data_IF_267860868104
#
_entry.id   IF_267860868104
#
_cell.length_a   1.000
_cell.length_b   1.000
_cell.length_c   1.000
_cell.angle_alpha   90.00
_cell.angle_beta   90.00
_cell.angle_gamma   90.00
#
_symmetry.space_group_name_H-M   'P 1'
#
loop_
_entity.id
_entity.type
_entity.pdbx_description
1 polymer ?
#
# COMPACT_ATOMS: atom_id res chain seq x y z
N UNK A 1 9.51 5.53 31.05
CA UNK A 1 9.52 4.21 30.51
C UNK A 1 8.56 3.91 29.63
N UNK A 2 8.40 4.53 28.64
CA UNK A 2 7.80 3.95 27.92
C UNK A 2 8.30 2.46 26.91
N UNK A 3 8.37 1.64 27.19
CA UNK A 3 9.23 0.33 26.80
C UNK A 3 7.91 -0.33 26.05
N UNK A 4 6.84 0.09 25.91
CA UNK A 4 5.71 -0.62 25.29
C UNK A 4 5.10 -0.33 23.79
N UNK A 5 5.55 1.12 23.29
CA UNK A 5 5.22 1.74 21.90
C UNK A 5 6.08 1.50 20.61
N UNK A 6 6.11 -0.06 20.28
CA UNK A 6 6.95 -0.40 19.07
C UNK A 6 6.51 -0.39 18.47
N UNK A 7 5.77 0.86 17.51
CA UNK A 7 4.99 0.66 15.96
C UNK A 7 6.07 1.68 15.23
N UNK A 8 5.47 1.11 13.68
CA UNK A 8 6.32 1.69 12.83
C UNK A 8 6.12 3.71 12.57
N UNK A 9 4.72 3.62 12.64
CA UNK A 9 4.50 4.77 12.85
C UNK A 9 5.64 5.79 14.19
N UNK A 10 5.19 5.13 15.36
CA UNK A 10 6.31 6.04 16.31
C UNK A 10 7.66 6.07 15.44
N UNK A 11 8.18 4.86 14.92
CA UNK A 11 9.38 5.08 14.59
C UNK A 11 9.78 5.92 13.49
N UNK A 12 8.68 5.89 12.81
CA UNK A 12 8.69 7.05 12.08
C UNK A 12 8.93 8.57 12.42
N UNK A 13 8.25 8.21 12.99
CA UNK A 13 7.97 10.26 13.48
C UNK A 13 9.07 10.36 14.39
N UNK A 14 9.72 9.43 15.20
CA UNK A 14 11.05 9.80 16.02
C UNK A 14 12.22 10.19 15.07
N UNK A 15 12.42 8.90 13.67
CA UNK A 15 13.33 8.78 13.28
C UNK A 15 13.70 10.43 12.11
N UNK A 16 12.19 10.72 11.44
CA UNK A 16 11.46 11.49 10.43
C UNK A 16 10.88 12.80 11.01
N UNK A 17 10.30 12.74 11.66
CA UNK A 17 9.67 13.83 12.33
C UNK A 17 8.37 14.03 11.45
N UNK A 18 7.57 14.80 11.63
CA UNK A 18 6.11 15.30 11.12
C UNK A 18 5.96 15.02 9.67
N UNK A 19 7.05 15.31 9.31
CA UNK A 19 7.44 15.34 7.61
C UNK A 19 7.32 14.17 6.86
N UNK A 20 8.27 13.02 7.81
CA UNK A 20 7.91 11.43 7.47
C UNK A 20 6.99 10.86 7.94
N UNK A 21 6.10 11.03 8.59
CA UNK A 21 5.01 10.52 9.00
C UNK A 21 3.96 10.71 7.74
N UNK A 22 3.78 12.21 7.58
CA UNK A 22 3.17 12.63 6.43
C UNK A 22 3.69 12.26 4.97
N UNK A 23 4.68 12.02 4.85
CA UNK A 23 4.95 11.13 3.61
C UNK A 23 4.48 9.30 3.67
N UNK A 24 5.07 8.80 4.78
CA UNK A 24 4.55 7.70 4.76
C UNK A 24 2.86 7.21 4.64
N UNK A 25 2.10 8.16 5.45
CA UNK A 25 0.27 8.26 5.32
C UNK A 25 0.44 8.76 3.77
N UNK A 26 0.97 9.62 3.18
CA UNK A 26 0.86 9.31 1.91
C UNK A 26 0.85 8.71 0.95
N UNK A 27 1.92 7.80 1.26
CA UNK A 27 2.27 6.61 -0.11
C UNK A 27 0.82 5.29 0.56
N UNK A 28 0.12 5.30 1.84
CA UNK A 28 -0.38 4.53 1.34
C UNK A 28 -2.01 5.35 0.70
N UNK A 29 -2.44 6.42 1.20
CA UNK A 29 -3.24 6.92 0.95
C UNK A 29 -3.07 7.38 -0.98
N UNK A 30 -2.23 7.08 -1.78
CA UNK A 30 -1.97 7.20 -3.07
C UNK A 30 -2.16 5.86 -3.41
N UNK A 31 -1.87 4.88 -2.97
CA UNK A 31 -1.85 3.44 -3.21
C UNK A 31 -3.47 3.22 -3.07
N UNK A 32 -4.14 3.22 -1.98
CA UNK A 32 -5.17 2.96 -2.12
C UNK A 32 -6.34 3.75 -3.21
N UNK A 33 -5.93 4.93 -3.54
CA UNK A 33 -6.56 5.38 -4.04
C UNK A 33 -6.25 4.79 -5.44
N UNK A 34 -5.42 4.25 -5.81
CA UNK A 34 -4.81 3.90 -7.27
C UNK A 34 -5.47 2.76 -7.14
N UNK A 35 -5.56 1.82 -6.42
CA UNK A 35 -6.31 0.24 -6.00
C UNK A 35 -7.78 0.58 -6.25
N UNK A 36 -8.31 1.58 -5.49
CA UNK A 36 -9.80 2.08 -5.69
C UNK A 36 -10.18 2.40 -7.34
N UNK A 37 -9.57 3.13 -8.14
CA UNK A 37 -9.55 3.49 -9.50
C UNK A 37 -9.37 2.70 -10.16
N UNK A 38 -8.64 1.31 -9.87
CA UNK A 38 -8.46 0.64 -10.70
C UNK A 38 -9.70 -0.76 -10.39
N UNK A 39 -9.63 -1.10 -9.48
CA UNK A 39 -10.77 -1.70 -8.86
C UNK A 39 -12.37 -1.27 -9.59
N UNK A 40 -12.81 0.14 -9.86
CA UNK A 40 -13.90 1.01 -10.37
C UNK A 40 -14.11 0.50 -11.86
N UNK A 41 -12.83 0.57 -11.97
CA UNK A 41 -12.42 0.54 -13.91
C UNK A 41 -12.36 -0.91 -14.41
N UNK A 42 -12.11 -1.99 -13.18
CA UNK A 42 -12.09 -3.36 -13.94
C UNK A 42 -13.45 -4.16 -13.83
N UNK A 43 -14.27 -3.05 -13.53
CA UNK A 43 -16.01 -4.04 -13.77
C UNK A 43 -16.18 -5.21 -14.82
N UNK A 44 -15.54 -5.06 -15.82
CA UNK A 44 -15.52 -6.26 -16.63
C UNK A 44 -14.66 -7.88 -16.93
N UNK A 45 -13.75 -7.37 -15.66
CA UNK A 45 -12.51 -8.53 -15.76
C UNK A 45 -12.37 -8.91 -14.45
N UNK A 46 -13.21 -9.98 -13.89
CA UNK A 46 -13.06 -10.91 -12.61
C UNK A 46 -11.52 -11.47 -12.28
N UNK A 47 -10.89 -11.45 -13.25
CA UNK A 47 -9.62 -12.35 -12.68
C UNK A 47 -8.62 -11.13 -12.16
N UNK A 48 -8.59 -10.11 -12.73
CA UNK A 48 -8.11 -8.83 -12.40
C UNK A 48 -8.76 -7.98 -10.84
N UNK A 49 -9.90 -8.13 -10.83
CA UNK A 49 -10.36 -7.89 -9.68
C UNK A 49 -9.64 -8.37 -8.18
N UNK A 50 -9.68 -9.62 -8.39
CA UNK A 50 -9.36 -10.58 -7.24
C UNK A 50 -7.99 -10.27 -7.17
N UNK A 51 -7.05 -9.85 -7.93
CA UNK A 51 -5.30 -9.31 -7.74
C UNK A 51 -5.66 -7.81 -6.95
N UNK A 52 -6.34 -7.31 -7.05
CA UNK A 52 -6.21 -5.76 -6.80
C UNK A 52 -6.88 -5.91 -5.21
N UNK A 53 -7.77 -7.03 -5.09
CA UNK A 53 -8.44 -7.23 -3.82
C UNK A 53 -7.64 -7.29 -2.60
N UNK A 54 -7.04 -8.36 -3.70
CA UNK A 54 -6.01 -9.48 -2.43
C UNK A 54 -4.63 -8.28 -1.89
N UNK A 55 -4.34 -7.68 -2.97
CA UNK A 55 -3.36 -6.71 -2.61
C UNK A 55 -4.02 -5.93 -1.51
N UNK A 56 -4.80 -5.05 -1.73
CA UNK A 56 -5.51 -4.06 -0.25
C UNK A 56 -5.81 -4.73 0.62
N UNK A 57 -6.24 -6.19 0.91
CA UNK A 57 -5.88 -6.47 1.86
C UNK A 57 -4.77 -6.92 3.18
N UNK A 58 -3.97 -7.11 1.72
CA UNK A 58 -2.35 -7.66 2.64
C UNK A 58 -2.13 -6.23 3.11
N UNK A 59 -1.85 -4.82 2.23
CA UNK A 59 -1.36 -3.65 2.99
C UNK A 59 -2.18 -3.32 3.66
N UNK A 60 -3.63 -3.16 4.04
CA UNK A 60 -4.57 -3.45 5.32
C UNK A 60 -3.91 -4.22 6.59
N UNK A 61 -3.81 -5.40 6.22
CA UNK A 61 -3.37 -6.09 7.25
C UNK A 61 -1.81 -6.11 7.55
N UNK A 62 -0.88 -5.49 6.68
CA UNK A 62 0.39 -4.76 7.29
C UNK A 62 0.83 -3.39 8.01
N UNK A 63 -0.35 -2.73 7.51
CA UNK A 63 -0.96 -1.65 8.12
C UNK A 63 -1.57 -1.68 9.69
N UNK A 64 -2.23 -2.55 10.03
CA UNK A 64 -2.67 -3.49 11.35
C UNK A 64 -1.93 -4.23 12.42
N UNK A 65 -1.11 -4.36 11.40
CA UNK A 65 0.32 -5.61 12.43
C UNK A 65 1.33 -4.08 12.60
N UNK A 66 1.59 -2.84 11.75
CA UNK A 66 2.36 -2.41 12.25
C UNK A 66 1.90 -1.19 13.26
N UNK A 67 0.72 -1.54 13.61
CA UNK A 67 0.25 -0.65 15.07
C UNK A 67 0.55 -1.74 16.06
N UNK A 68 0.60 -2.84 16.22
CA UNK A 68 1.33 -3.23 17.29
C UNK A 68 2.45 -3.84 17.33
N UNK A 69 3.37 -3.74 16.31
CA UNK A 69 4.83 -4.25 16.01
C UNK A 69 5.46 -3.24 14.93
N UNK A 70 6.60 -3.57 15.36
CA UNK A 70 7.68 -2.85 14.09
C UNK A 70 8.05 -4.02 12.86
N UNK A 71 6.98 -4.02 12.04
CA UNK A 71 7.40 -4.97 11.00
C UNK A 71 7.95 -4.06 9.97
N UNK A 72 8.05 -3.08 9.54
CA UNK A 72 9.10 -2.76 8.60
C UNK A 72 10.47 -2.14 8.49
N UNK A 73 11.09 -3.15 10.08
CA UNK A 73 12.40 -3.20 9.19
C UNK A 73 13.10 -4.30 9.53
N UNK A 74 11.93 -5.38 8.79
CA UNK A 74 12.35 -6.81 8.76
C UNK A 74 12.21 -6.92 7.18
N UNK A 75 13.24 -7.02 6.95
CA UNK A 75 13.44 -7.41 5.85
C UNK A 75 12.66 -8.59 4.66
N UNK A 76 12.24 -9.18 5.29
CA UNK A 76 11.53 -10.81 5.06
C UNK A 76 9.96 -9.71 4.73
N UNK A 77 9.38 -9.15 5.62
CA UNK A 77 8.20 -8.99 5.67
C UNK A 77 8.33 -7.31 4.79
N UNK A 78 8.91 -6.71 4.28
CA UNK A 78 9.47 -5.72 3.68
C UNK A 78 9.43 -6.19 2.01
N UNK A 79 10.44 -7.24 1.94
CA UNK A 79 10.28 -7.68 0.57
C UNK A 79 8.92 -8.21 -0.09
N UNK A 80 8.13 -9.02 1.32
CA UNK A 80 6.61 -9.80 0.96
C UNK A 80 6.08 -8.56 0.27
N UNK A 81 5.75 -7.19 1.11
CA UNK A 81 4.89 -6.41 1.21
C UNK A 81 5.22 -5.50 -0.39
N UNK A 82 6.52 -5.51 -1.10
CA UNK A 82 6.34 -4.85 -2.24
C UNK A 82 6.01 -5.66 -3.31
N UNK A 83 6.41 -6.95 -2.98
CA UNK A 83 6.00 -8.03 -3.87
C UNK A 83 4.74 -7.98 -4.46
N UNK A 84 3.61 -8.00 -3.46
CA UNK A 84 2.34 -7.64 -3.47
C UNK A 84 1.63 -6.19 -3.64
N UNK A 85 2.84 -5.40 -3.65
CA UNK A 85 2.20 -4.21 -3.94
C UNK A 85 2.66 -3.93 -5.65
N UNK A 86 3.64 -4.71 -6.32
CA UNK A 86 3.90 -5.08 -7.81
C UNK A 86 2.90 -6.06 -8.52
N UNK A 87 1.90 -6.66 -7.67
CA UNK A 87 0.72 -7.88 -8.34
C UNK A 87 -0.19 -6.96 -9.13
N UNK A 88 -0.73 -5.59 -8.40
CA UNK A 88 -1.74 -5.09 -9.77
C UNK A 88 -1.04 -4.34 -10.48
N UNK A 89 -0.26 -3.80 -10.40
CA UNK A 89 0.80 -3.33 -12.13
C UNK A 89 1.33 -4.67 -12.95
N UNK A 90 0.85 -5.60 -13.04
CA UNK A 90 1.40 -6.55 -13.98
C UNK A 90 -0.14 -6.74 -14.27
N UNK A 91 -1.21 -6.18 -14.31
CA UNK A 91 -2.25 -6.48 -14.93
C UNK A 91 -1.85 -5.53 -16.48
N UNK A 92 -2.95 -6.07 -17.50
CA UNK A 92 -2.90 -5.11 -18.97
C UNK A 92 -3.10 -4.12 -18.63
N UNK A 93 -2.09 -3.28 -18.52
CA UNK A 93 -2.67 -1.62 -18.68
C UNK A 93 -3.08 -1.17 -19.74
N UNK A 94 -4.21 -1.83 -20.92
CA UNK A 94 -4.54 -1.41 -22.34
C UNK A 94 -5.44 0.22 -21.64
N UNK A 95 -5.87 -0.14 -20.73
CA UNK A 95 -7.06 1.00 -20.13
C UNK A 95 -6.37 2.25 -19.50
N UNK A 96 -5.16 2.35 -18.80
CA UNK A 96 -4.53 3.74 -18.00
C UNK A 96 -4.05 4.66 -19.01
N UNK A 97 -3.59 3.81 -20.81
CA UNK A 97 -3.37 5.06 -21.56
C UNK A 97 -4.46 5.59 -22.46
N UNK A 98 -5.98 5.26 -22.32
CA UNK A 98 -6.98 5.98 -22.57
C UNK A 98 -7.44 7.27 -22.24
N UNK A 99 -7.02 6.96 -20.68
CA UNK A 99 -7.09 8.56 -19.53
C UNK A 99 -6.17 9.17 -20.15
N UNK A 100 -4.82 9.16 -20.35
CA UNK A 100 -3.66 9.99 -20.52
C UNK A 100 -3.67 10.32 -22.23
N UNK A 101 -4.54 10.19 -23.08
CA UNK A 101 -5.24 10.67 -23.88
C UNK A 101 -6.77 11.78 -24.06
N UNK A 102 -7.08 11.42 -22.75
CA UNK A 102 -8.16 12.07 -22.79
C UNK A 102 -8.12 13.70 -21.41
N UNK A 103 -7.47 14.25 -21.44
CA UNK A 103 -6.84 15.03 -20.76
C UNK A 103 -6.07 15.74 -21.64
#
# INVERSE_FOLDING_TARGET
RFRGMHNNLIQVAVDTGILGVTAWLGIWFYFFRFLYHKAITLEKNANERWVILGSAAAMLAFLAAGFFETNFYDSEVAMLLYFIMALPFSGNQKNLKAFHKKV
#
